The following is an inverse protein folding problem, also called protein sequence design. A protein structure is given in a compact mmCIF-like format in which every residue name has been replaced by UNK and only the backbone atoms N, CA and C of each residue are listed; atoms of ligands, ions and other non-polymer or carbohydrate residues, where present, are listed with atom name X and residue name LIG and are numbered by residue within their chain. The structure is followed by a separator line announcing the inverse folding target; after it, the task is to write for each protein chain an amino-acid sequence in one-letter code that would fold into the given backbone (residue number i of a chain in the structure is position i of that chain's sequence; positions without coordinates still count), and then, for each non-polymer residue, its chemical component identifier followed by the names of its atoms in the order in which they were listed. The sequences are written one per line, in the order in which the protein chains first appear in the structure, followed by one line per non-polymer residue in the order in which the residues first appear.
data_IF_626750974310
#
_entry.id   IF_626750974310
#
_cell.length_a   1.000
_cell.length_b   1.000
_cell.length_c   1.000
_cell.angle_alpha   90.00
_cell.angle_beta   90.00
_cell.angle_gamma   90.00
#
_symmetry.space_group_name_H-M   'P 1'
#
loop_
_entity.id
_entity.type
_entity.pdbx_description
1 polymer ?
#
# COMPACT_ATOMS: atom_id res chain seq x y z
N UNK A 1 -25.31 -26.28 25.75
CA UNK A 1 -24.63 -26.01 24.92
C UNK A 1 -24.89 -25.50 23.39
N UNK A 2 -25.02 -24.55 23.08
CA UNK A 2 -25.67 -24.30 21.84
C UNK A 2 -24.86 -24.60 20.70
N UNK A 3 -25.46 -25.53 19.65
CA UNK A 3 -24.71 -25.76 18.47
C UNK A 3 -24.08 -24.67 17.95
N UNK A 4 -22.88 -24.83 17.38
CA UNK A 4 -21.75 -23.70 17.04
C UNK A 4 -22.72 -23.00 15.71
N UNK A 5 -22.81 -21.76 15.56
CA UNK A 5 -23.80 -21.21 14.14
C UNK A 5 -22.72 -21.72 12.97
N UNK A 6 -23.06 -22.37 12.10
CA UNK A 6 -22.82 -22.78 10.90
C UNK A 6 -22.12 -21.14 10.27
N UNK A 7 -20.74 -21.66 9.85
CA UNK A 7 -20.02 -20.24 9.40
C UNK A 7 -20.58 -19.74 7.99
N UNK A 8 -21.03 -18.63 7.84
CA UNK A 8 -21.27 -18.08 5.95
C UNK A 8 -20.34 -18.13 5.08
N UNK A 9 -20.17 -18.71 4.11
CA UNK A 9 -19.20 -18.21 3.18
C UNK A 9 -18.30 -17.08 3.27
N UNK A 10 -18.89 -15.99 3.42
CA UNK A 10 -18.52 -14.68 3.64
C UNK A 10 -17.46 -14.71 4.97
N UNK A 11 -17.66 -15.57 6.09
CA UNK A 11 -17.32 -15.88 7.55
C UNK A 11 -16.04 -16.81 6.93
N UNK A 12 -16.27 -17.61 6.31
CA UNK A 12 -15.03 -18.53 6.15
C UNK A 12 -13.94 -17.85 5.09
N UNK A 13 -14.47 -16.63 4.55
CA UNK A 13 -13.15 -15.56 3.49
C UNK A 13 -12.83 -14.92 4.05
N UNK A 14 -13.48 -14.17 5.27
CA UNK A 14 -13.10 -13.33 6.36
C UNK A 14 -11.74 -14.29 7.37
N UNK A 15 -11.97 -15.14 7.74
CA UNK A 15 -11.25 -15.97 8.49
C UNK A 15 -9.74 -16.47 7.38
N UNK A 16 -10.08 -16.33 6.68
CA UNK A 16 -9.10 -17.02 5.34
C UNK A 16 -8.26 -15.32 5.57
N UNK A 17 -8.53 -14.82 5.11
CA UNK A 17 -8.03 -12.77 5.05
C UNK A 17 -7.44 -12.73 6.52
N UNK A 18 -8.16 -12.73 7.53
CA UNK A 18 -7.54 -12.63 8.75
C UNK A 18 -7.03 -12.88 9.30
N UNK A 19 -6.43 -14.05 8.72
CA UNK A 19 -5.35 -14.87 9.28
C UNK A 19 -4.39 -15.02 8.50
N UNK A 20 -4.27 -13.91 7.73
CA UNK A 20 -3.45 -14.11 6.62
C UNK A 20 -2.57 -13.29 7.47
N UNK A 21 -0.86 -13.60 7.43
CA UNK A 21 -0.23 -12.37 7.93
C UNK A 21 0.82 -11.75 6.86
N UNK A 22 0.81 -10.84 7.02
CA UNK A 22 1.82 -10.15 6.05
C UNK A 22 3.08 -10.88 5.51
N UNK A 23 3.08 -10.79 4.23
CA UNK A 23 4.19 -12.08 3.46
C UNK A 23 4.09 -13.45 3.43
N UNK A 24 3.31 -13.60 3.37
CA UNK A 24 2.54 -15.03 3.60
C UNK A 24 2.06 -15.36 2.16
N UNK A 25 2.25 -16.24 1.59
CA UNK A 25 1.60 -16.40 0.10
C UNK A 25 1.10 -17.66 0.24
N UNK A 26 -0.78 -17.64 -0.08
CA UNK A 26 -1.28 -18.57 -0.51
C UNK A 26 -1.18 -19.47 -0.96
N UNK A 27 -1.14 -20.76 -0.39
CA UNK A 27 -0.83 -22.40 -1.18
C UNK A 27 -1.69 -22.04 -2.50
N UNK A 28 -1.43 -22.83 -3.59
CA UNK A 28 -2.58 -22.87 -4.78
C UNK A 28 -3.95 -23.81 -4.56
N UNK A 29 -3.66 -24.27 -3.45
CA UNK A 29 -5.24 -25.27 -2.65
C UNK A 29 -5.79 -24.23 -2.38
N UNK A 30 -5.25 -23.15 -1.24
CA UNK A 30 -6.15 -21.92 -0.39
C UNK A 30 -6.46 -20.50 -1.56
N UNK A 31 -5.84 -20.73 -2.36
CA UNK A 31 -6.10 -19.75 -3.84
C UNK A 31 -7.70 -20.22 -4.45
N UNK A 32 -7.25 -21.36 -5.06
CA UNK A 32 -8.14 -21.83 -5.55
C UNK A 32 -9.20 -22.15 -4.49
N UNK A 33 -9.50 -22.08 -3.54
CA UNK A 33 -10.81 -22.24 -2.59
C UNK A 33 -11.36 -20.94 -2.10
N UNK A 34 -10.80 -19.41 -2.26
CA UNK A 34 -11.06 -18.07 -2.01
C UNK A 34 -11.91 -18.02 -3.67
N UNK A 35 -11.10 -18.49 -4.67
CA UNK A 35 -11.91 -17.75 -6.00
C UNK A 35 -12.94 -18.92 -5.78
N UNK A 36 -13.27 -19.85 -5.57
CA UNK A 36 -14.66 -20.53 -5.44
C UNK A 36 -15.33 -19.65 -4.29
N UNK A 37 -15.35 -19.55 -3.31
CA UNK A 37 -16.13 -18.85 -2.39
C UNK A 37 -16.29 -17.49 -2.85
N UNK A 38 -15.55 -16.58 -3.04
CA UNK A 38 -15.82 -15.17 -3.96
C UNK A 38 -17.07 -15.38 -5.10
N UNK A 39 -16.81 -16.57 -5.92
CA UNK A 39 -17.78 -16.95 -6.69
C UNK A 39 -19.34 -17.00 -6.84
N UNK A 40 -18.99 -18.06 -5.22
CA UNK A 40 -20.57 -18.25 -5.05
C UNK A 40 -21.61 -17.23 -4.31
N UNK A 41 -20.55 -16.42 -3.57
CA UNK A 41 -21.26 -15.34 -2.96
C UNK A 41 -21.46 -13.78 -3.64
N UNK A 42 -20.65 -14.19 -5.13
CA UNK A 42 -21.21 -12.99 -6.08
C UNK A 42 -22.10 -12.25 -5.84
N UNK A 43 -23.31 -13.36 -6.22
CA UNK A 43 -24.77 -12.85 -6.56
C UNK A 43 -25.20 -12.20 -5.40
N UNK A 44 -25.31 -12.27 -4.26
CA UNK A 44 -25.55 -11.37 -2.59
C UNK A 44 -24.63 -10.59 -2.26
N UNK A 45 -23.62 -10.27 -2.44
CA UNK A 45 -22.80 -9.16 -2.00
C UNK A 45 -22.41 -7.76 -3.26
N UNK A 46 -22.49 -6.77 -2.62
CA UNK A 46 -22.01 -5.34 -3.14
C UNK A 46 -20.82 -5.88 -3.95
N UNK A 47 -21.02 -5.36 -5.07
CA UNK A 47 -19.57 -5.65 -6.01
C UNK A 47 -18.35 -4.30 -5.39
N UNK A 48 -18.45 -3.74 -5.02
CA UNK A 48 -17.35 -3.12 -4.21
C UNK A 48 -16.64 -3.79 -3.06
N UNK A 49 -17.35 -4.44 -1.81
CA UNK A 49 -17.14 -5.07 -1.55
C UNK A 49 -16.75 -6.86 -1.85
N UNK A 50 -17.49 -7.10 -3.36
CA UNK A 50 -16.45 -8.48 -3.38
C UNK A 50 -15.47 -8.23 -4.36
N UNK A 51 -15.42 -7.00 -4.58
CA UNK A 51 -13.84 -6.39 -5.36
C UNK A 51 -12.42 -6.33 -4.18
N UNK A 52 -13.55 -5.82 -2.95
CA UNK A 52 -12.31 -5.84 -1.89
C UNK A 52 -11.92 -6.82 -1.15
N UNK A 53 -12.85 -8.00 -1.14
CA UNK A 53 -12.15 -9.27 -0.89
C UNK A 53 -11.15 -10.03 -2.08
N UNK A 54 -11.60 -9.72 -3.24
CA UNK A 54 -10.95 -10.21 -4.76
C UNK A 54 -9.45 -9.79 -3.97
N UNK A 55 -9.36 -8.35 -3.85
CA UNK A 55 -7.99 -8.00 -4.19
C UNK A 55 -6.67 -8.48 -3.30
N UNK A 56 -7.57 -8.93 -2.08
CA UNK A 56 -6.69 -8.73 -0.64
C UNK A 56 -6.32 -10.56 -0.78
N UNK A 57 -7.33 -11.40 -1.32
CA UNK A 57 -6.63 -12.46 -1.43
C UNK A 57 -5.96 -12.64 -3.09
N UNK A 58 -5.79 -11.58 -3.93
CA UNK A 58 -4.96 -11.52 -5.45
C UNK A 58 -4.11 -11.10 -4.35
N UNK A 59 -3.53 -10.35 -3.47
CA UNK A 59 -2.35 -10.14 -3.04
C UNK A 59 -1.84 -11.08 -2.16
N UNK A 60 -2.78 -11.65 -1.65
CA UNK A 60 -1.56 -12.70 -0.67
C UNK A 60 -1.18 -14.26 -1.29
N UNK A 61 -1.88 -14.06 -2.96
CA UNK A 61 -1.54 -15.06 -4.54
C UNK A 61 -0.13 -14.59 -4.90
N UNK A 62 0.18 -13.57 -4.52
CA UNK A 62 1.54 -12.58 -4.81
C UNK A 62 1.06 -12.15 -6.41
N UNK A 63 -0.08 -11.96 -6.87
CA UNK A 63 -1.18 -11.33 -7.94
C UNK A 63 -0.94 -9.90 -7.62
N UNK A 64 -0.06 -9.11 -7.23
CA UNK A 64 -0.23 -7.36 -6.96
C UNK A 64 -0.18 -6.59 -8.10
N UNK A 65 -0.39 -6.98 -9.47
CA UNK A 65 -1.28 -6.41 -10.41
C UNK A 65 -2.80 -6.30 -10.47
N UNK A 66 -2.85 -7.76 -10.22
CA UNK A 66 -4.60 -7.69 -10.79
C UNK A 66 -4.96 -7.12 -9.08
N UNK A 67 -4.62 -7.57 -8.13
CA UNK A 67 -4.65 -6.69 -6.62
C UNK A 67 -5.11 -5.00 -6.50
N UNK A 68 -3.78 -4.52 -7.66
CA UNK A 68 -3.94 -2.89 -7.52
C UNK A 68 -5.24 -2.90 -8.60
N UNK A 69 -5.34 -3.29 -9.54
CA UNK A 69 -6.60 -3.03 -10.27
C UNK A 69 -7.86 -3.01 -9.86
N UNK A 70 -8.19 -4.11 -9.47
CA UNK A 70 -9.34 -4.46 -8.32
C UNK A 70 -8.86 -3.10 -7.43
N UNK A 71 -8.13 -3.04 -6.32
CA UNK A 71 -8.39 -1.56 -5.62
C UNK A 71 -8.78 -0.26 -6.21
N UNK A 72 -8.12 0.22 -7.52
CA UNK A 72 -8.15 1.01 -8.24
C UNK A 72 -9.27 1.30 -9.05
N UNK A 73 -10.16 0.47 -9.11
CA UNK A 73 -11.90 0.17 -9.50
C UNK A 73 -12.41 0.56 -8.62
N UNK A 74 -12.49 -0.19 -7.03
CA UNK A 74 -12.87 0.61 -5.91
C UNK A 74 -13.15 2.12 -5.08
N UNK A 75 -11.34 2.28 -5.49
CA UNK A 75 -11.24 3.80 -5.37
C UNK A 75 -11.93 4.63 -6.08
N UNK A 76 -12.37 4.65 -7.29
CA UNK A 76 -13.16 5.26 -8.13
C UNK A 76 -14.78 5.13 -8.01
N UNK A 77 -15.43 3.94 -7.32
CA UNK A 77 -16.54 3.44 -7.54
C UNK A 77 -17.37 3.81 -6.16
N UNK A 78 -16.64 3.62 -4.67
CA UNK A 78 -16.99 3.14 -3.91
C UNK A 78 -16.79 4.58 -2.57
N UNK A 79 -17.94 4.38 -2.01
CA UNK A 79 -18.35 5.52 -0.76
C UNK A 79 -17.64 4.90 0.63
N UNK A 80 -18.14 3.34 0.73
CA UNK A 80 -17.73 2.89 1.82
C UNK A 80 -15.97 3.03 2.51
N UNK A 81 -15.97 3.36 4.07
CA UNK A 81 -15.02 3.42 4.77
C UNK A 81 -13.66 2.07 4.48
N UNK A 82 -15.06 1.16 4.93
CA UNK A 82 -13.77 -0.23 4.92
C UNK A 82 -13.09 -0.74 3.74
N UNK A 83 -14.02 -0.39 2.58
CA UNK A 83 -13.82 -0.62 1.64
C UNK A 83 -12.38 0.12 0.55
N UNK A 84 -12.48 1.77 1.06
CA UNK A 84 -11.70 2.63 0.52
C UNK A 84 -9.83 2.46 1.59
N UNK A 85 -10.24 2.29 3.05
CA UNK A 85 -9.01 1.80 4.06
C UNK A 85 -8.65 0.85 3.07
N UNK A 86 -9.18 -0.51 2.47
CA UNK A 86 -8.65 -1.33 1.42
C UNK A 86 -7.93 -1.11 0.92
N UNK A 87 -8.39 -0.23 -0.03
CA UNK A 87 -7.92 0.55 -1.33
C UNK A 87 -6.27 0.97 -0.91
N UNK A 88 -6.44 1.62 0.19
CA UNK A 88 -4.98 2.11 1.19
C UNK A 88 -4.36 1.34 1.81
N UNK A 89 -4.57 0.27 1.71
CA UNK A 89 -3.84 -1.03 2.10
C UNK A 89 -3.00 -1.28 1.10
N UNK A 90 -3.82 -1.77 0.15
CA UNK A 90 -3.47 -2.28 -1.17
C UNK A 90 -2.76 -1.64 -1.81
N UNK A 91 -2.50 -0.04 -1.67
CA UNK A 91 -1.83 0.51 -2.81
C UNK A 91 -0.29 0.61 -1.87
N UNK A 92 -0.40 0.49 -0.23
CA UNK A 92 0.40 1.01 0.13
C UNK A 92 1.46 -0.70 -0.22
N UNK A 93 0.81 -1.70 -0.21
CA UNK A 93 1.75 -3.11 -0.51
C UNK A 93 2.58 -3.07 -1.30
N UNK A 94 2.10 -2.37 -2.66
CA UNK A 94 2.65 -2.10 -3.95
C UNK A 94 3.54 -1.06 -4.48
N UNK A 95 3.72 0.00 -3.06
CA UNK A 95 3.77 1.40 -3.21
C UNK A 95 3.81 2.15 -4.21
N UNK A 96 2.24 2.15 -4.62
CA UNK A 96 1.62 3.03 -5.14
C UNK A 96 0.92 4.17 -4.29
N UNK A 97 2.21 4.82 -3.77
CA UNK A 97 1.77 5.85 -2.59
C UNK A 97 0.77 7.14 -2.93
N UNK A 98 0.87 7.62 -4.11
CA UNK A 98 0.17 8.30 -4.76
C UNK A 98 -1.33 7.78 -5.03
N UNK A 99 -1.78 6.76 -4.85
CA UNK A 99 -3.08 6.15 -4.72
C UNK A 99 -3.19 5.66 -3.67
N UNK A 100 -2.66 6.04 -2.88
CA UNK A 100 -2.86 6.14 -0.78
C UNK A 100 -3.52 7.17 -0.88
N UNK A 101 -2.47 8.56 -1.34
CA UNK A 101 -3.34 9.27 -0.80
C UNK A 101 -4.29 9.97 -1.20
N UNK A 102 -4.74 9.37 -2.86
CA UNK A 102 -6.00 9.46 -3.44
C UNK A 102 -7.30 8.63 -2.78
N UNK A 103 -7.00 7.79 -1.70
CA UNK A 103 -7.66 7.17 -0.85
C UNK A 103 -7.83 7.86 0.28
N UNK A 104 -6.89 8.39 0.60
CA UNK A 104 -6.60 9.59 2.04
C UNK A 104 -8.05 10.42 1.78
N UNK A 105 -7.80 10.99 0.69
CA UNK A 105 -8.64 12.47 -0.21
C UNK A 105 -10.17 11.54 0.23
N UNK A 106 -10.33 10.96 -0.38
CA UNK A 106 -11.98 10.29 -0.41
C UNK A 106 -12.25 10.01 0.69
N UNK A 107 -11.46 9.21 1.73
CA UNK A 107 -12.39 9.26 2.92
C UNK A 107 -12.43 10.56 3.80
N UNK A 108 -11.69 11.47 3.59
CA UNK A 108 -11.73 12.90 4.37
C UNK A 108 -12.73 13.62 3.29
N UNK A 109 -13.10 13.55 2.74
CA UNK A 109 -14.03 14.53 2.08
C UNK A 109 -15.30 13.95 2.21
N UNK A 110 -15.71 12.55 2.35
CA UNK A 110 -16.88 11.84 2.89
C UNK A 110 -16.80 11.78 4.10
N UNK A 111 -15.89 12.00 4.93
CA UNK A 111 -16.01 12.40 6.37
C UNK A 111 -16.41 13.31 6.81
N UNK A 112 -15.73 14.57 6.19
CA UNK A 112 -16.85 15.59 5.63
C UNK A 112 -17.91 16.31 5.38
N UNK A 113 -18.34 15.08 4.10
CA UNK A 113 -19.96 15.36 3.94
C UNK A 113 -20.86 15.07 4.42
N UNK A 114 -20.20 14.01 5.46
CA UNK A 114 -21.68 13.25 6.51
C UNK A 114 -21.05 13.17 8.04
N UNK A 115 -19.99 14.58 8.47
CA UNK A 115 -19.66 15.18 9.76
C UNK A 115 -19.44 14.49 10.36
N UNK A 116 -18.18 13.39 10.02
CA UNK A 116 -17.67 12.19 10.82
C UNK A 116 -16.33 12.96 11.30
N UNK A 117 -16.09 12.94 12.36
CA UNK A 117 -14.55 13.24 12.72
C UNK A 117 -13.54 12.34 12.07
N UNK A 118 -12.67 12.97 10.98
CA UNK A 118 -11.90 12.88 10.22
C UNK A 118 -10.68 11.48 10.83
N UNK A 119 -10.62 11.63 12.21
CA UNK A 119 -9.54 11.17 12.76
C UNK A 119 -10.31 9.26 13.33
N UNK A 120 -11.61 9.53 12.94
CA UNK A 120 -12.13 7.84 13.47
C UNK A 120 -12.33 7.03 12.16
N UNK A 121 -11.74 7.94 11.18
CA UNK A 121 -12.19 7.17 9.25
C UNK A 121 -10.79 7.16 8.85
N UNK A 122 -9.81 8.17 9.18
CA UNK A 122 -8.43 7.85 7.98
C UNK A 122 -8.18 6.38 8.67
N UNK A 123 -7.04 6.07 7.79
CA UNK A 123 -6.32 4.69 8.71
C UNK A 123 -4.55 5.89 9.22
N UNK A 124 -3.58 5.21 9.83
CA UNK A 124 -3.28 5.56 11.17
C UNK A 124 -1.51 5.47 9.88
N UNK A 125 -1.08 6.31 10.48
CA UNK A 125 0.89 6.16 9.86
C UNK A 125 0.90 6.40 7.90
N UNK A 126 -0.30 7.43 7.75
CA UNK A 126 -0.60 7.73 5.77
C UNK A 126 0.52 8.97 5.82
N UNK A 127 1.48 9.78 6.93
CA UNK A 127 1.92 11.01 6.51
C UNK A 127 3.25 10.43 5.50
N UNK A 128 3.90 9.46 5.79
CA UNK A 128 5.27 9.30 4.68
C UNK A 128 4.64 9.20 3.56
N UNK A 129 3.80 8.49 3.16
CA UNK A 129 2.89 8.42 1.70
C UNK A 129 2.85 9.77 0.95
N UNK A 130 2.13 10.91 2.05
CA UNK A 130 1.86 12.37 1.26
C UNK A 130 3.16 12.83 1.44
N UNK A 131 4.17 12.57 1.79
CA UNK A 131 5.80 12.58 1.77
C UNK A 131 6.54 12.96 0.49
N UNK A 132 6.37 11.21 0.70
CA UNK A 132 7.10 10.18 -0.67
C UNK A 132 5.88 10.77 -1.82
N UNK A 133 5.08 10.88 -1.92
CA UNK A 133 4.77 11.43 -3.13
C UNK A 133 4.35 12.54 -3.54
N UNK A 134 5.37 13.62 -2.95
CA UNK A 134 5.07 14.85 -3.11
C UNK A 134 4.18 15.67 -3.17
N UNK A 135 3.43 15.54 -2.27
CA UNK A 135 1.66 15.99 -1.82
C UNK A 135 1.78 16.71 -0.19
N UNK A 136 2.80 17.09 0.34
CA UNK A 136 2.82 17.59 1.57
C UNK A 136 2.16 18.65 1.66
N UNK A 137 1.99 19.55 0.86
CA UNK A 137 1.06 21.08 0.61
C UNK A 137 -0.34 20.87 0.60
N UNK A 138 -0.67 19.56 0.61
CA UNK A 138 -2.18 19.21 0.88
C UNK A 138 -2.48 19.18 2.73
N UNK A 139 -2.04 20.36 3.16
CA UNK A 139 -1.86 20.14 4.71
C UNK A 139 -2.97 19.94 5.67
N UNK A 140 -4.01 19.97 4.89
CA UNK A 140 -5.66 20.30 6.05
C UNK A 140 -5.92 19.11 6.35
N UNK A 141 -5.21 17.90 5.19
CA UNK A 141 -5.64 16.66 5.90
C UNK A 141 -4.36 15.90 6.41
N UNK A 142 -3.47 16.32 6.18
CA UNK A 142 -2.14 16.05 6.80
C UNK A 142 -2.00 16.51 8.69
N UNK A 143 -2.50 17.93 8.58
CA UNK A 143 -2.39 17.90 10.23
C UNK A 143 -3.53 17.38 10.67
N UNK A 144 -4.15 16.50 10.79
CA UNK A 144 -4.54 16.00 11.12
C UNK A 144 -4.39 14.50 12.11
N UNK A 145 -2.75 14.13 11.50
CA UNK A 145 -2.44 13.22 12.00
C UNK A 145 -0.70 13.76 12.99
N UNK A 146 -0.90 14.97 12.93
CA UNK A 146 0.59 15.45 13.50
C UNK A 146 2.19 14.96 13.06
N UNK A 147 2.99 15.79 12.91
CA UNK A 147 4.07 15.52 11.86
C UNK A 147 4.61 16.60 11.09
N UNK A 148 3.97 17.70 10.82
CA UNK A 148 4.29 18.33 9.95
C UNK A 148 5.38 18.85 9.49
N UNK A 149 6.28 19.24 10.67
CA UNK A 149 6.97 20.30 10.54
C UNK A 149 8.27 19.50 10.32
N UNK A 150 8.42 17.87 10.08
CA UNK A 150 9.31 17.14 10.70
C UNK A 150 9.65 16.58 8.99
N UNK A 151 8.75 16.49 7.66
CA UNK A 151 8.98 15.97 6.94
C UNK A 151 9.17 17.50 6.02
N UNK A 152 8.44 17.94 6.22
CA UNK A 152 8.70 19.31 5.55
C UNK A 152 10.36 19.97 5.89
N UNK A 153 10.91 19.67 6.78
CA UNK A 153 12.39 19.92 7.43
C UNK A 153 13.09 19.05 6.70
N UNK A 154 12.74 18.10 6.69
CA UNK A 154 13.36 16.72 5.32
C UNK A 154 13.58 17.53 4.44
N UNK A 155 12.77 17.87 3.65
CA UNK A 155 12.47 18.06 2.28
C UNK A 155 13.45 19.44 2.05
N UNK A 156 13.57 20.24 3.02
CA UNK A 156 14.21 21.44 3.06
C UNK A 156 15.83 21.00 2.61
N UNK A 157 16.01 20.01 4.12
CA UNK A 157 17.26 19.89 4.04
C UNK A 157 18.47 19.01 2.77
N UNK A 158 17.33 18.02 2.33
CA UNK A 158 17.78 17.52 1.37
C UNK A 158 17.45 18.07 -0.14
N UNK A 159 17.36 19.16 -0.18
CA UNK A 159 17.32 19.65 -1.38
C UNK A 159 16.14 19.06 -2.39
N UNK A 160 15.22 18.67 -1.93
CA UNK A 160 14.36 18.09 -3.48
C UNK A 160 13.03 18.53 -3.67
N UNK A 161 12.91 18.63 -4.73
CA UNK A 161 11.16 19.13 -4.87
C UNK A 161 10.45 17.90 -4.95
N UNK A 162 9.23 18.03 -5.19
CA UNK A 162 7.83 17.40 -4.91
C UNK A 162 7.70 16.83 -6.04
N UNK A 163 8.26 17.29 -7.26
CA UNK A 163 7.93 16.67 -8.48
C UNK A 163 8.94 15.78 -8.80
N UNK A 164 9.97 15.74 -8.22
CA UNK A 164 11.79 14.99 -8.02
C UNK A 164 10.99 13.60 -7.28
N UNK A 165 10.38 13.72 -6.15
CA UNK A 165 9.89 13.05 -5.15
C UNK A 165 9.32 12.07 -5.95
N UNK A 166 7.87 12.34 -6.49
CA UNK A 166 6.85 11.80 -7.25
C UNK A 166 7.32 10.95 -8.18
N UNK A 167 8.07 11.75 -9.41
CA UNK A 167 9.10 10.95 -10.39
C UNK A 167 9.72 9.73 -9.89
N UNK A 168 10.79 9.79 -9.01
CA UNK A 168 11.96 8.75 -8.03
C UNK A 168 10.69 7.43 -7.55
N UNK A 169 9.05 7.80 -7.25
CA UNK A 169 8.25 7.47 -6.60
C UNK A 169 8.24 6.71 -7.64
N UNK A 170 7.20 7.22 -9.21
CA UNK A 170 7.12 6.10 -10.01
C UNK A 170 7.58 5.22 -10.58
N UNK A 171 8.98 5.51 -10.81
CA UNK A 171 10.21 4.59 -11.36
C UNK A 171 10.28 3.37 -10.10
N UNK A 172 9.89 3.29 -8.71
CA UNK A 172 9.92 2.44 -7.84
C UNK A 172 8.94 1.60 -7.66
N UNK A 173 7.68 2.08 -8.16
CA UNK A 173 6.36 1.25 -8.41
C UNK A 173 6.01 0.97 -9.29
N UNK A 174 6.87 1.25 -10.69
CA UNK A 174 7.14 0.50 -11.45
C UNK A 174 7.83 -0.53 -12.05
N UNK A 175 8.94 -0.67 -11.35
CA UNK A 175 9.89 -1.94 -10.59
C UNK A 175 9.16 -3.19 -9.73
N UNK A 176 8.15 -2.24 -8.83
CA UNK A 176 7.95 -3.21 -8.32
C UNK A 176 6.59 -3.81 -8.18
N UNK A 177 5.78 -3.13 -8.84
CA UNK A 177 4.34 -3.80 -10.13
C UNK A 177 5.25 -4.86 -10.94
N UNK A 178 6.09 -4.44 -12.10
CA UNK A 178 6.45 -5.30 -12.44
C UNK A 178 6.72 -6.56 -12.46
N UNK A 179 7.51 -6.68 -11.20
CA UNK A 179 7.98 -7.70 -10.49
C UNK A 179 7.08 -8.44 -9.64
N UNK A 180 5.96 -8.30 -9.49
CA UNK A 180 4.89 -8.83 -8.48
C UNK A 180 5.78 -8.88 -7.10
N UNK A 181 6.00 -7.47 -6.89
CA UNK A 181 6.30 -7.82 -5.06
C UNK A 181 5.50 -6.63 -4.31
N UNK A 182 5.20 -7.63 -3.26
CA UNK A 182 4.80 -7.41 -2.33
C UNK A 182 5.73 -7.06 -1.35
N UNK A 183 5.56 -5.37 -0.68
CA UNK A 183 6.27 -4.71 0.16
C UNK A 183 5.43 -5.17 1.74
N UNK A 184 6.04 -5.89 2.66
CA UNK A 184 5.49 -5.94 3.71
C UNK A 184 5.65 -4.50 4.77
N UNK A 185 6.33 -3.64 4.73
CA UNK A 185 6.36 -3.10 5.32
C UNK A 185 7.34 -1.75 4.93
N UNK A 186 7.60 -0.34 4.81
CA UNK A 186 8.38 0.47 4.49
C UNK A 186 8.85 1.50 5.83
N UNK A 187 10.19 1.59 5.99
CA UNK A 187 10.62 2.25 7.08
C UNK A 187 11.59 3.38 6.42
N UNK A 188 11.33 4.77 7.22
CA UNK A 188 12.61 5.40 6.43
C UNK A 188 13.25 5.83 7.93
N UNK A 189 14.47 6.34 7.35
CA UNK A 189 15.48 6.96 8.45
C UNK A 189 16.53 7.94 7.93
N UNK A 190 16.28 9.03 8.46
CA UNK A 190 17.10 10.36 8.33
C UNK A 190 18.68 10.79 9.32
N UNK A 191 19.66 10.84 8.42
CA UNK A 191 20.55 10.87 8.51
C UNK A 191 21.42 12.01 7.98
N UNK A 192 22.32 12.63 8.52
CA UNK A 192 23.22 13.82 7.87
C UNK A 192 22.69 14.63 6.36
N UNK A 193 21.62 14.75 6.46
CA UNK A 193 21.26 15.24 5.41
C UNK A 193 20.61 14.02 4.18
N UNK A 194 21.22 12.47 5.00
CA UNK A 194 20.76 11.95 3.72
C UNK A 194 19.27 10.86 4.37
N UNK A 195 18.50 11.09 3.50
CA UNK A 195 16.98 10.42 3.62
C UNK A 195 17.34 8.77 3.11
N UNK A 196 17.02 7.98 3.80
CA UNK A 196 17.10 6.57 3.44
C UNK A 196 15.69 5.93 3.37
N UNK A 197 15.30 5.53 2.60
CA UNK A 197 13.84 4.59 2.09
C UNK A 197 14.17 3.21 2.19
N UNK A 198 13.77 2.56 3.45
CA UNK A 198 13.65 0.89 3.32
C UNK A 198 12.78 0.49 2.91
N UNK A 199 12.49 -0.51 1.43
CA UNK A 199 11.05 -1.29 1.77
C UNK A 199 11.23 -3.00 1.77
N UNK A 200 10.94 -3.39 2.92
CA UNK A 200 10.91 -4.87 3.14
C UNK A 200 10.15 -5.95 2.44
N UNK A 201 10.69 -7.05 1.73
CA UNK A 201 9.63 -7.79 1.09
C UNK A 201 10.17 -9.30 1.27
N UNK A 202 9.52 -10.31 1.06
CA UNK A 202 10.14 -11.71 1.22
C UNK A 202 10.34 -12.18 -0.09
N UNK A 203 11.63 -12.23 -0.35
CA UNK A 203 12.18 -12.51 -1.23
C UNK A 203 14.01 -12.95 -1.46
N UNK A 204 14.16 -13.97 -2.14
CA UNK A 204 15.70 -14.13 -2.14
C UNK A 204 16.61 -12.84 -2.35
N UNK A 205 17.74 -13.01 -1.69
CA UNK A 205 18.83 -12.12 -1.66
C UNK A 205 19.21 -11.78 -3.34
N UNK A 206 19.32 -12.58 -3.91
CA UNK A 206 18.94 -12.68 -5.37
C UNK A 206 18.52 -12.01 -6.11
N UNK A 207 17.37 -12.09 -5.88
CA UNK A 207 16.10 -11.34 -6.31
C UNK A 207 15.93 -9.71 -5.76
N UNK A 208 16.26 -9.43 -4.81
CA UNK A 208 16.45 -8.19 -4.01
C UNK A 208 17.50 -7.18 -4.99
N UNK A 209 18.72 -7.92 -4.91
CA UNK A 209 20.27 -7.58 -5.29
C UNK A 209 19.48 -7.00 -6.95
N UNK A 210 18.84 -7.79 -7.67
CA UNK A 210 18.51 -7.65 -9.03
C UNK A 210 17.42 -6.26 -8.77
N UNK A 211 16.56 -6.36 -8.02
CA UNK A 211 15.16 -5.56 -8.20
C UNK A 211 16.02 -4.23 -7.56
N UNK A 212 17.05 -3.84 -7.03
CA UNK A 212 17.62 -2.71 -6.43
C UNK A 212 18.18 -2.48 -7.90
N UNK A 213 18.99 -3.13 -8.46
CA UNK A 213 19.89 -2.52 -9.56
C UNK A 213 19.01 -2.53 -10.45
N UNK A 214 17.67 -2.73 -10.43
CA UNK A 214 17.11 -2.31 -11.81
C UNK A 214 16.07 -1.34 -11.69
N UNK A 215 15.96 -0.69 -10.31
CA UNK A 215 15.17 0.78 -9.48
C UNK A 215 16.59 2.05 -10.11
N UNK A 216 17.78 1.46 -9.82
CA UNK A 216 19.08 2.29 -9.70
C UNK A 216 18.95 2.18 -11.19
N UNK A 217 19.29 1.42 -12.19
CA UNK A 217 19.37 1.46 -13.65
C UNK A 217 18.12 2.76 -14.16
N UNK A 218 17.09 2.54 -13.92
CA UNK A 218 15.67 2.98 -14.16
C UNK A 218 15.80 4.56 -13.95
N UNK A 219 16.27 4.90 -12.77
CA UNK A 219 16.58 6.00 -12.47
C UNK A 219 17.35 6.89 -13.00
N UNK A 220 18.79 6.29 -13.39
CA UNK A 220 19.95 6.63 -14.29
C UNK A 220 19.14 6.80 -15.94
N UNK A 221 18.40 5.97 -16.55
CA UNK A 221 17.91 6.10 -17.97
C UNK A 221 16.53 7.27 -17.66
N UNK A 222 16.10 7.61 -16.74
CA UNK A 222 14.98 8.72 -16.25
C UNK A 222 15.99 9.98 -15.84
N UNK A 223 17.07 9.89 -15.78
CA UNK A 223 18.09 11.51 -15.41
C UNK A 223 17.85 11.46 -13.92
N UNK A 224 17.22 10.05 -13.37
CA UNK A 224 16.28 11.02 -11.55
C UNK A 224 17.68 10.04 -10.64
N UNK A 225 19.09 10.11 -11.28
CA UNK A 225 19.88 9.41 -10.19
C UNK A 225 20.11 10.38 -8.87
N UNK A 226 20.36 11.74 -9.16
CA UNK A 226 21.28 12.47 -8.12
C UNK A 226 19.66 12.36 -7.32
N UNK A 227 18.31 12.76 -7.36
CA UNK A 227 17.28 12.52 -6.75
C UNK A 227 17.03 11.04 -5.92
N UNK A 228 17.72 10.23 -6.31
CA UNK A 228 17.76 8.39 -6.15
C UNK A 228 18.78 8.64 -4.81
N UNK A 229 19.53 9.35 -5.35
CA UNK A 229 20.85 9.10 -3.96
C UNK A 229 20.79 9.84 -2.91
N UNK A 230 19.46 11.23 -3.10
CA UNK A 230 18.93 11.85 -2.19
C UNK A 230 17.63 11.36 -1.38
N UNK A 231 16.87 10.76 -1.79
CA UNK A 231 16.22 9.80 -1.20
C UNK A 231 16.14 8.16 -0.51
N UNK A 232 17.55 7.96 -1.01
CA UNK A 232 18.04 6.39 -1.23
C UNK A 232 16.82 5.06 -0.89
N UNK A 233 16.01 4.58 -1.83
CA UNK A 233 15.71 3.77 -1.78
C UNK A 233 15.65 2.40 -1.96
N UNK A 234 15.67 1.49 -1.20
CA UNK A 234 16.53 -0.04 -0.97
C UNK A 234 15.24 -1.24 -0.47
N UNK A 235 15.39 -1.94 -1.55
CA UNK A 235 14.53 -2.79 -0.97
C UNK A 235 15.51 -4.11 -0.11
N UNK A 236 14.80 -4.41 0.84
CA UNK A 236 15.45 -5.27 2.05
C UNK A 236 14.98 -6.60 2.11
N UNK A 237 15.19 -7.71 2.44
CA UNK A 237 14.69 -8.59 3.17
C UNK A 237 14.10 -8.16 4.60
N UNK A 238 12.72 -8.57 4.50
CA UNK A 238 12.16 -8.86 5.83
C UNK A 238 12.73 -9.29 6.66
N UNK A 239 12.81 -8.97 8.12
CA UNK A 239 12.76 -9.41 9.27
C UNK A 239 12.19 -10.77 9.35
N UNK A 240 12.52 -12.16 9.49
CA UNK A 240 11.23 -12.88 10.29
C UNK A 240 10.69 -12.20 11.34
N UNK A 241 9.61 -12.16 11.27
CA UNK A 241 9.31 -11.67 12.29
C UNK A 241 8.93 -12.16 13.51
N UNK A 242 9.81 -11.83 15.06
CA UNK A 242 10.22 -12.69 15.52
C UNK A 242 8.97 -12.48 16.15
N UNK A 243 7.88 -13.67 16.08
CA UNK A 243 6.65 -13.87 16.35
C UNK A 243 6.63 -13.61 17.78
#
# INVERSE_FOLDING_TARGET
MLPPVPKTKVDEIKDIIGNAKLGDILSEFKYARCLRLLNDIQSFTAKDQLNMYKSIVELYAGNCREAKSLALKNLHESEDFQVLRNCAFIFQQVLALDLVVSAIEKIYQISARLRINPKETLPSGYQLNFFLSGNLEKSEIYTVGGEFDHYHWIQQNIEITDKALFDVLQVVHGVIIENNIQCIYVEYSYFEEELFISMHVNKSLEEISYINTLIAKRCYQAGLLEDLNKISYMVLPAKEANI
#
